data_IF_944281491196
#
_entry.id   IF_944281491196
#
_cell.length_a   1.000
_cell.length_b   1.000
_cell.length_c   1.000
_cell.angle_alpha   90.00
_cell.angle_beta   90.00
_cell.angle_gamma   90.00
#
_symmetry.space_group_name_H-M   'P 1'
#
loop_
_entity.id
_entity.type
_entity.pdbx_description
1 polymer ?
#
# COMPACT_ATOMS: atom_id res chain seq x y z
N UNK A 1 1.22 8.29 52.49
CA UNK A 1 1.26 8.15 51.63
C UNK A 1 1.11 6.65 50.96
N UNK A 2 0.29 5.61 50.81
CA UNK A 2 -0.97 5.51 50.75
C UNK A 2 -1.56 6.25 49.42
N UNK A 3 -1.84 4.85 49.04
CA UNK A 3 -3.24 4.98 47.69
C UNK A 3 -3.19 5.73 46.50
N UNK A 4 -1.78 5.18 45.81
CA UNK A 4 -2.05 5.87 44.18
C UNK A 4 -1.30 4.33 43.55
N UNK A 5 -1.14 3.34 44.48
CA UNK A 5 -0.69 1.94 43.53
C UNK A 5 -1.83 1.55 43.01
N UNK A 6 -3.20 1.64 43.64
CA UNK A 6 -4.72 0.94 42.77
C UNK A 6 -4.80 1.73 41.22
N UNK A 7 -3.92 3.28 40.73
CA UNK A 7 -4.56 3.53 39.68
C UNK A 7 -4.15 3.54 38.67
N UNK A 8 -2.67 2.65 38.58
CA UNK A 8 -1.91 2.42 37.16
C UNK A 8 -2.27 1.08 36.95
N UNK A 9 -3.11 0.28 38.07
CA UNK A 9 -3.78 -1.01 37.20
C UNK A 9 -5.06 -1.17 36.41
N UNK A 10 -5.87 0.31 37.31
CA UNK A 10 -7.09 0.33 36.60
C UNK A 10 -6.61 0.80 35.20
N UNK A 11 -6.62 1.27 34.51
CA UNK A 11 -6.11 1.83 33.24
C UNK A 11 -5.64 0.93 31.95
N UNK A 12 -5.17 0.18 32.29
CA UNK A 12 -5.02 -1.23 31.33
C UNK A 12 -6.03 -1.69 30.40
N UNK A 13 -7.10 -2.01 31.27
CA UNK A 13 -8.65 -2.58 30.84
C UNK A 13 -9.29 -1.86 29.56
N UNK A 14 -8.83 -1.13 29.14
CA UNK A 14 -9.82 -0.35 28.32
C UNK A 14 -9.27 -0.48 26.87
N UNK A 15 -8.16 -2.13 26.82
CA UNK A 15 -8.71 -2.16 25.40
C UNK A 15 -9.70 -3.03 24.87
N UNK A 16 -10.75 -2.02 24.60
CA UNK A 16 -12.02 -2.49 24.15
C UNK A 16 -12.14 -4.12 23.00
N UNK A 17 -11.94 -4.75 23.55
CA UNK A 17 -12.73 -5.97 22.89
C UNK A 17 -13.33 -5.91 21.90
N UNK A 18 -12.39 -6.33 20.66
CA UNK A 18 -13.22 -5.70 19.28
C UNK A 18 -14.50 -6.58 19.12
N UNK A 19 -15.70 -5.49 19.16
CA UNK A 19 -17.24 -6.48 18.66
C UNK A 19 -17.41 -6.06 17.58
N UNK A 20 -17.96 -6.94 16.95
CA UNK A 20 -18.95 -6.60 15.38
C UNK A 20 -19.72 -5.85 15.67
N UNK A 21 -21.06 -5.42 16.73
CA UNK A 21 -21.31 -4.69 16.53
C UNK A 21 -20.63 -3.15 16.79
N UNK A 22 -19.65 -3.06 17.22
CA UNK A 22 -18.88 -1.49 17.59
C UNK A 22 -18.68 -1.06 16.02
N UNK A 23 -18.13 -2.48 15.14
CA UNK A 23 -18.39 -1.87 13.96
C UNK A 23 -18.95 -1.56 13.19
N UNK A 24 -20.53 -2.43 13.17
CA UNK A 24 -21.09 -1.74 12.50
C UNK A 24 -22.09 -0.44 13.02
N UNK A 25 -21.94 -0.23 14.03
CA UNK A 25 -22.25 0.86 14.71
C UNK A 25 -21.23 2.10 13.86
N UNK A 26 -19.94 1.96 13.91
CA UNK A 26 -19.24 2.90 13.38
C UNK A 26 -19.20 3.40 11.28
N UNK A 27 -20.23 2.39 11.50
CA UNK A 27 -20.07 1.99 9.61
C UNK A 27 -18.95 1.30 8.80
N UNK A 28 -17.86 0.73 9.89
CA UNK A 28 -17.15 -0.08 9.44
C UNK A 28 -17.44 -1.60 8.91
N UNK A 29 -18.50 -1.76 7.98
CA UNK A 29 -19.43 -3.00 7.59
C UNK A 29 -18.51 -4.52 7.27
N UNK A 30 -17.34 -3.72 6.03
CA UNK A 30 -16.45 -5.17 6.22
C UNK A 30 -16.01 -5.74 7.18
N UNK A 31 -15.33 -4.76 8.43
CA UNK A 31 -14.86 -5.25 9.74
C UNK A 31 -15.86 -5.75 10.18
N UNK A 32 -17.32 -5.24 10.35
CA UNK A 32 -17.91 -6.35 11.20
C UNK A 32 -18.49 -7.80 11.00
N UNK A 33 -18.46 -7.55 9.21
CA UNK A 33 -18.83 -9.23 8.50
C UNK A 33 -17.95 -9.58 9.00
N UNK A 34 -16.20 -9.47 8.60
CA UNK A 34 -15.35 -10.69 9.08
C UNK A 34 -14.86 -10.92 10.54
N UNK A 35 -15.41 -10.08 11.40
CA UNK A 35 -15.35 -10.20 13.02
C UNK A 35 -16.72 -11.13 12.66
N UNK A 36 -18.25 -11.20 12.59
CA UNK A 36 -19.11 -11.81 12.44
C UNK A 36 -18.68 -13.15 12.35
N UNK A 37 -18.63 -13.31 10.93
CA UNK A 37 -17.98 -14.28 10.44
C UNK A 37 -17.32 -15.52 11.12
N UNK A 38 -16.28 -14.90 11.63
CA UNK A 38 -14.74 -15.03 12.92
C UNK A 38 -15.71 -15.83 13.75
N UNK A 39 -16.79 -15.16 14.85
CA UNK A 39 -17.50 -15.56 15.62
C UNK A 39 -18.28 -16.94 15.16
N UNK A 40 -19.05 -16.12 14.09
CA UNK A 40 -20.28 -17.73 13.76
C UNK A 40 -19.29 -19.01 13.48
N UNK A 41 -18.44 -19.13 12.87
CA UNK A 41 -17.79 -20.22 12.22
C UNK A 41 -17.10 -21.19 14.13
N UNK A 42 -17.30 -20.50 15.27
CA UNK A 42 -16.86 -20.84 16.32
C UNK A 42 -18.11 -21.09 17.35
N UNK A 43 -19.02 -20.47 16.63
CA UNK A 43 -20.64 -20.52 17.49
C UNK A 43 -21.95 -19.81 16.37
N UNK A 44 -21.88 -21.08 15.67
CA UNK A 44 -23.01 -20.59 14.75
C UNK A 44 -24.44 -20.35 14.90
N UNK A 45 -24.72 -20.37 16.16
CA UNK A 45 -26.30 -20.50 16.58
C UNK A 45 -26.36 -18.62 17.47
N UNK A 46 -25.29 -18.27 17.33
CA UNK A 46 -25.21 -17.13 18.12
C UNK A 46 -25.54 -16.31 17.46
N UNK A 47 -27.31 -15.62 18.00
CA UNK A 47 -27.98 -15.16 16.63
C UNK A 47 -27.26 -13.62 17.39
N UNK A 48 -27.45 -12.84 18.06
CA UNK A 48 -26.79 -11.32 18.15
C UNK A 48 -25.75 -11.28 16.92
N UNK A 49 -24.71 -12.23 16.55
CA UNK A 49 -23.86 -12.24 15.16
C UNK A 49 -24.44 -12.65 14.29
N UNK A 50 -26.01 -13.71 13.93
CA UNK A 50 -26.40 -14.00 12.84
C UNK A 50 -27.03 -12.33 12.23
N UNK A 51 -27.92 -11.64 13.06
CA UNK A 51 -28.42 -10.70 12.92
C UNK A 51 -27.11 -9.50 12.56
N UNK A 52 -25.76 -8.84 13.40
CA UNK A 52 -24.81 -8.39 12.89
C UNK A 52 -24.68 -8.67 11.54
N UNK A 53 -24.30 -9.70 11.19
CA UNK A 53 -23.33 -10.46 9.85
C UNK A 53 -24.84 -9.79 8.76
N UNK A 54 -26.24 -10.05 8.82
CA UNK A 54 -27.04 -9.58 7.94
C UNK A 54 -27.07 -8.24 7.49
N UNK A 55 -27.20 -7.41 8.51
CA UNK A 55 -27.40 -6.18 8.64
C UNK A 55 -26.03 -5.61 7.92
N UNK A 56 -24.66 -5.83 8.56
CA UNK A 56 -23.67 -5.68 7.95
C UNK A 56 -22.89 -5.80 6.02
N UNK A 57 -23.53 -6.81 6.03
CA UNK A 57 -23.92 -7.57 4.56
C UNK A 57 -24.43 -6.46 3.41
N UNK A 58 -25.74 -6.64 4.17
CA UNK A 58 -26.61 -5.40 3.17
C UNK A 58 -26.14 -4.49 3.39
N UNK A 59 -26.14 -3.71 4.10
CA UNK A 59 -25.26 -1.93 4.34
C UNK A 59 -24.27 -1.50 3.27
N UNK A 60 -23.19 -3.13 3.50
CA UNK A 60 -21.97 -2.63 2.71
C UNK A 60 -22.36 -3.25 1.45
N UNK A 61 -22.79 -3.97 0.96
CA UNK A 61 -23.17 -4.12 -0.66
C UNK A 61 -24.45 -3.34 -0.94
N UNK A 62 -24.96 -2.53 -0.54
CA UNK A 62 -26.13 -1.39 -0.65
C UNK A 62 -25.11 -0.16 -1.00
N UNK A 63 -23.87 0.08 -0.14
CA UNK A 63 -22.96 1.49 -0.11
C UNK A 63 -22.05 0.89 -1.66
N UNK A 64 -21.97 0.06 -1.44
CA UNK A 64 -21.13 -0.12 -3.22
C UNK A 64 -21.48 -0.35 -4.29
N UNK A 65 -22.81 -0.99 -4.43
CA UNK A 65 -23.53 -0.85 -5.58
C UNK A 65 -24.18 0.62 -5.85
N UNK A 66 -24.52 1.71 -5.20
CA UNK A 66 -25.02 3.12 -5.25
C UNK A 66 -23.42 3.21 -5.60
N UNK A 67 -22.29 3.56 -5.15
CA UNK A 67 -21.43 3.98 -5.34
C UNK A 67 -21.12 3.59 -6.99
N UNK A 68 -21.34 2.13 -7.19
CA UNK A 68 -20.67 1.61 -8.88
C UNK A 68 -21.69 2.38 -9.59
N UNK A 69 -22.92 2.64 -9.45
CA UNK A 69 -24.10 3.19 -10.40
C UNK A 69 -23.39 4.86 -10.45
N UNK A 70 -23.20 5.61 -9.08
CA UNK A 70 -22.29 6.88 -9.13
C UNK A 70 -21.28 7.25 -10.38
N UNK A 71 -20.47 6.02 -10.41
CA UNK A 71 -19.28 6.01 -11.14
C UNK A 71 -19.56 5.50 -12.56
N UNK A 72 -20.57 4.86 -13.08
CA UNK A 72 -21.14 4.65 -14.20
C UNK A 72 -21.48 5.93 -14.33
N UNK A 73 -22.60 6.52 -14.23
CA UNK A 73 -23.01 7.62 -14.64
C UNK A 73 -22.06 8.98 -14.73
N UNK A 74 -21.05 9.15 -13.92
CA UNK A 74 -19.83 10.12 -13.78
C UNK A 74 -19.15 9.52 -15.01
N UNK A 75 -18.77 8.38 -15.51
CA UNK A 75 -18.11 7.98 -16.62
C UNK A 75 -16.56 8.39 -16.98
N UNK A 76 -15.48 9.18 -15.85
CA UNK A 76 -14.31 9.38 -15.16
C UNK A 76 -13.97 8.04 -16.20
N UNK A 77 -12.87 7.97 -16.95
CA UNK A 77 -11.98 7.39 -16.94
C UNK A 77 -10.64 6.29 -15.99
N UNK A 78 -10.27 7.56 -14.73
CA UNK A 78 -9.62 7.50 -13.71
C UNK A 78 -10.81 6.04 -12.86
N UNK A 79 -12.01 6.41 -13.20
CA UNK A 79 -12.99 5.49 -11.72
C UNK A 79 -12.84 4.06 -11.82
N UNK A 80 -11.47 3.18 -12.90
CA UNK A 80 -11.49 1.81 -13.01
C UNK A 80 -10.81 0.89 -11.95
N UNK A 81 -10.21 1.33 -11.33
CA UNK A 81 -9.50 1.68 -9.89
C UNK A 81 -10.94 0.97 -8.83
N UNK A 82 -11.43 2.28 -8.46
CA UNK A 82 -12.39 2.30 -7.57
C UNK A 82 -13.41 0.99 -8.10
N UNK A 83 -14.12 1.12 -8.92
CA UNK A 83 -14.72 -0.07 -9.68
C UNK A 83 -14.48 -1.75 -9.33
N UNK A 84 -13.49 -1.73 -10.16
CA UNK A 84 -12.55 -3.32 -9.40
C UNK A 84 -12.74 -3.22 -8.27
N UNK A 85 -12.37 -2.34 -7.37
CA UNK A 85 -12.27 -2.59 -6.00
C UNK A 85 -13.31 -3.02 -5.10
N UNK A 86 -14.41 -2.36 -5.61
CA UNK A 86 -15.72 -2.86 -5.21
C UNK A 86 -16.29 -3.66 -5.74
N UNK A 87 -16.26 -4.16 -7.16
CA UNK A 87 -16.72 -5.49 -7.52
C UNK A 87 -16.10 -6.82 -6.98
N UNK A 88 -15.01 -6.82 -6.22
CA UNK A 88 -13.83 -7.15 -5.32
C UNK A 88 -14.23 -7.47 -4.16
N UNK A 89 -14.50 -6.41 -3.88
CA UNK A 89 -14.91 -6.53 -2.40
C UNK A 89 -16.82 -7.48 -1.94
N UNK A 90 -17.41 -6.80 -2.86
CA UNK A 90 -18.72 -7.55 -3.30
C UNK A 90 -18.93 -9.42 -3.43
N UNK A 91 -17.74 -9.55 -4.25
CA UNK A 91 -17.21 -10.95 -4.50
C UNK A 91 -17.00 -11.30 -3.08
N UNK A 92 -15.59 -11.00 -2.37
CA UNK A 92 -15.67 -11.20 -1.19
C UNK A 92 -16.43 -11.45 -0.75
N UNK A 93 -17.22 -10.27 0.06
CA UNK A 93 -18.00 -10.73 0.71
C UNK A 93 -19.30 -12.35 0.78
N UNK A 94 -19.33 -12.65 -0.72
CA UNK A 94 -20.33 -13.46 -0.91
C UNK A 94 -19.26 -14.54 -0.15
N UNK A 95 -18.01 -14.81 -0.97
CA UNK A 95 -16.87 -15.83 -0.41
C UNK A 95 -16.67 -15.63 1.31
N UNK A 96 -16.72 -14.80 2.02
CA UNK A 96 -16.82 -15.34 3.48
C UNK A 96 -18.20 -15.58 3.95
N UNK A 97 -19.00 -14.85 3.48
CA UNK A 97 -20.51 -15.31 4.12
C UNK A 97 -21.03 -16.94 4.19
N UNK A 98 -20.43 -17.27 2.65
CA UNK A 98 -20.76 -18.41 2.44
C UNK A 98 -20.07 -19.39 2.99
N UNK A 99 -19.43 -19.26 4.18
CA UNK A 99 -18.54 -20.11 5.09
C UNK A 99 -19.11 -20.18 6.44
N UNK A 100 -20.30 -19.24 6.45
CA UNK A 100 -21.06 -19.97 7.56
C UNK A 100 -22.17 -20.22 7.45
N UNK A 101 -22.63 -20.74 6.39
CA UNK A 101 -24.39 -21.26 5.70
C UNK A 101 -24.27 -22.44 6.15
N UNK A 102 -25.43 -22.70 6.51
CA UNK A 102 -26.79 -22.20 6.51
C UNK A 102 -26.56 -21.54 7.83
N UNK A 103 -27.54 -20.27 7.98
CA UNK A 103 -27.34 -19.49 9.39
C UNK A 103 -29.28 -19.91 9.78
N UNK A 104 -29.67 -19.75 10.81
CA UNK A 104 -31.01 -19.58 11.20
C UNK A 104 -31.05 -18.97 12.51
N UNK A 105 -32.01 -18.12 12.95
CA UNK A 105 -32.27 -17.29 14.10
C UNK A 105 -33.48 -18.13 14.76
N UNK A 106 -33.06 -19.20 15.54
CA UNK A 106 -33.35 -19.52 16.77
C UNK A 106 -34.57 -19.33 17.36
N UNK A 107 -34.55 -17.77 17.50
CA UNK A 107 -35.97 -17.33 18.08
C UNK A 107 -37.07 -17.27 17.20
N UNK A 108 -37.18 -17.25 15.49
CA UNK A 108 -37.78 -17.03 14.76
C UNK A 108 -37.91 -18.23 14.37
N UNK A 109 -36.82 -19.52 13.88
CA UNK A 109 -36.85 -20.17 13.04
C UNK A 109 -36.75 -19.80 11.59
N UNK A 110 -36.34 -18.12 11.51
CA UNK A 110 -36.09 -17.76 10.21
C UNK A 110 -34.64 -18.12 9.57
N UNK A 111 -34.54 -18.62 8.28
CA UNK A 111 -33.63 -18.72 7.58
C UNK A 111 -32.92 -17.33 7.24
N UNK A 112 -31.62 -16.95 6.99
CA UNK A 112 -31.05 -16.20 6.90
C UNK A 112 -30.41 -16.45 5.56
N UNK A 113 -30.85 -15.85 4.66
CA UNK A 113 -30.13 -15.22 3.09
C UNK A 113 -29.52 -14.35 2.81
N UNK A 114 -28.31 -14.78 2.04
CA UNK A 114 -27.23 -13.59 1.33
C UNK A 114 -27.50 -14.21 0.11
N UNK A 115 -28.32 -12.53 -0.87
CA UNK A 115 -27.41 -12.75 -2.55
C UNK A 115 -26.59 -13.55 -2.48
N UNK A 116 -25.86 -14.22 -3.84
CA UNK A 116 -25.21 -14.22 -4.53
C UNK A 116 -25.23 -14.07 -5.93
N UNK A 117 -24.16 -13.10 -6.47
CA UNK A 117 -24.78 -12.68 -7.74
C UNK A 117 -22.90 -13.00 -8.04
N UNK A 118 -22.82 -13.35 -9.86
CA UNK A 118 -21.83 -13.59 -10.21
C UNK A 118 -21.17 -11.96 -10.65
N UNK A 119 -19.88 -11.47 -10.06
CA UNK A 119 -19.39 -10.70 -10.78
C UNK A 119 -17.96 -10.53 -11.11
N UNK A 120 -17.56 -11.69 -11.89
CA UNK A 120 -16.80 -12.29 -12.27
C UNK A 120 -16.19 -11.33 -13.99
N UNK A 121 -17.52 -11.48 -14.79
CA UNK A 121 -17.54 -10.36 -15.71
C UNK A 121 -16.59 -9.21 -15.40
N UNK A 122 -17.63 -8.76 -14.18
CA UNK A 122 -17.36 -6.97 -14.17
C UNK A 122 -15.42 -6.81 -13.14
N UNK A 123 -15.34 -7.70 -12.34
CA UNK A 123 -13.97 -8.06 -12.26
C UNK A 123 -12.89 -7.37 -13.16
N UNK A 124 -13.17 -9.15 -13.99
CA UNK A 124 -11.95 -9.00 -15.42
C UNK A 124 -11.88 -7.85 -16.06
N UNK A 125 -13.29 -7.09 -16.64
CA UNK A 125 -13.20 -6.21 -17.15
C UNK A 125 -13.26 -4.34 -16.89
N UNK A 126 -13.06 -4.17 -15.23
CA UNK A 126 -12.74 -3.35 -14.61
C UNK A 126 -11.63 -3.18 -14.58
N UNK A 127 -10.67 -4.64 -14.18
CA UNK A 127 -9.51 -4.78 -14.20
C UNK A 127 -8.30 -4.30 -15.28
N UNK A 128 -8.89 -4.96 -16.48
CA UNK A 128 -8.16 -4.62 -17.69
C UNK A 128 -8.52 -2.83 -18.02
N UNK A 129 -9.12 -2.50 -17.88
CA UNK A 129 -9.80 -0.71 -18.14
C UNK A 129 -9.28 0.22 -16.65
N UNK A 130 -8.96 -0.66 -15.93
CA UNK A 130 -7.44 0.24 -14.93
C UNK A 130 -6.47 -0.05 -15.33
N UNK A 131 -6.03 -1.12 -15.57
CA UNK A 131 -4.45 -1.05 -16.05
C UNK A 131 -3.97 -0.36 -17.49
N UNK A 132 -4.87 -0.39 -18.38
CA UNK A 132 -4.83 0.00 -19.53
C UNK A 132 -5.11 2.33 -19.10
N UNK A 133 -5.99 2.54 -18.15
CA UNK A 133 -5.88 4.12 -17.65
C UNK A 133 -4.38 4.54 -16.98
N UNK A 134 -3.98 3.24 -16.03
CA UNK A 134 -3.07 3.62 -15.54
C UNK A 134 -1.81 3.64 -16.45
N UNK A 135 -1.39 2.91 -17.25
CA UNK A 135 -0.38 2.48 -18.49
C UNK A 135 -0.14 4.10 -18.75
N UNK A 136 -1.68 4.20 -19.79
CA UNK A 136 -1.82 5.78 -20.83
C UNK A 136 -1.46 6.58 -20.08
N UNK A 137 -1.89 7.01 -18.65
CA UNK A 137 -2.33 8.11 -17.88
C UNK A 137 0.24 8.11 -17.21
N UNK A 138 0.74 7.05 -17.39
CA UNK A 138 1.88 7.14 -16.47
C UNK A 138 2.91 7.08 -17.64
N UNK A 139 2.61 6.64 -18.98
CA UNK A 139 3.13 7.17 -20.48
C UNK A 139 2.87 8.93 -20.65
N UNK A 140 1.85 9.46 -20.56
CA UNK A 140 1.65 11.07 -20.37
C UNK A 140 2.38 11.74 -19.30
N UNK A 141 2.65 11.05 -18.33
CA UNK A 141 3.49 11.86 -17.12
C UNK A 141 4.50 12.11 -17.19
N UNK A 142 5.09 10.54 -17.73
CA UNK A 142 6.72 10.44 -18.77
C UNK A 142 7.15 11.75 -19.72
N UNK A 143 6.01 11.74 -20.21
CA UNK A 143 6.25 12.81 -21.67
C UNK A 143 6.39 14.54 -21.32
N UNK A 144 5.93 14.75 -19.88
CA UNK A 144 5.82 16.04 -19.17
C UNK A 144 7.58 16.39 -18.95
N UNK A 145 8.23 14.97 -18.67
CA UNK A 145 9.65 15.37 -18.97
C UNK A 145 9.97 16.09 -17.09
N UNK A 146 9.42 16.19 -16.12
CA UNK A 146 9.67 16.37 -14.62
C UNK A 146 9.75 15.79 -14.01
N UNK A 147 10.61 15.61 -13.02
CA UNK A 147 10.85 14.82 -11.87
C UNK A 147 9.25 14.37 -11.13
N UNK A 148 8.85 15.48 -10.89
CA UNK A 148 7.39 15.06 -9.87
C UNK A 148 6.19 13.94 -11.18
N UNK A 149 6.35 14.73 -12.45
CA UNK A 149 5.37 13.59 -13.21
C UNK A 149 6.09 12.14 -13.64
N UNK A 150 7.29 12.07 -13.32
CA UNK A 150 8.60 10.91 -13.14
C UNK A 150 8.27 10.14 -12.24
N UNK A 151 7.93 10.80 -10.85
CA UNK A 151 7.45 10.04 -9.69
C UNK A 151 5.85 9.82 -9.64
N UNK A 152 4.73 10.07 -10.03
CA UNK A 152 3.77 9.79 -10.07
C UNK A 152 3.64 9.33 -11.59
N UNK A 153 4.34 8.75 -12.45
CA UNK A 153 4.16 7.87 -13.61
C UNK A 153 4.45 6.78 -13.04
N UNK A 154 5.77 6.67 -12.12
CA UNK A 154 6.71 5.57 -11.42
C UNK A 154 5.58 4.63 -10.06
N UNK A 155 4.54 5.43 -9.73
CA UNK A 155 3.18 5.36 -8.68
C UNK A 155 1.85 4.38 -9.73
N UNK A 156 1.93 4.95 -11.05
CA UNK A 156 1.27 4.39 -12.09
C UNK A 156 1.22 3.29 -12.35
N UNK A 157 2.53 3.09 -13.03
CA UNK A 157 3.18 1.77 -13.76
C UNK A 157 3.16 0.50 -12.38
N UNK A 158 3.56 1.03 -11.21
CA UNK A 158 3.17 0.41 -9.97
C UNK A 158 1.50 -0.32 -9.80
N UNK A 159 0.78 0.46 -10.08
CA UNK A 159 -0.71 -0.01 -10.58
C UNK A 159 -1.05 -0.92 -11.57
N UNK A 160 -0.50 -0.28 -12.45
CA UNK A 160 -0.19 -1.57 -13.57
C UNK A 160 -0.14 -2.63 -13.40
N UNK A 161 1.67 -2.69 -12.85
CA UNK A 161 2.16 -4.08 -12.50
C UNK A 161 0.92 -4.66 -10.99
N UNK A 162 0.41 -4.35 -10.45
CA UNK A 162 -0.35 -4.70 -9.31
C UNK A 162 -1.27 -5.56 -9.81
N UNK A 163 -1.95 -4.91 -11.31
CA UNK A 163 -3.50 -5.64 -11.81
C UNK A 163 -2.68 -7.04 -12.69
N UNK A 164 -1.50 -7.07 -13.45
CA UNK A 164 -1.01 -7.85 -14.00
C UNK A 164 0.43 -7.07 -14.30
N UNK A 165 1.01 -8.58 -13.88
CA UNK A 165 2.58 -8.25 -13.93
C UNK A 165 3.19 -8.05 -15.10
N UNK A 166 2.79 -8.65 -16.17
CA UNK A 166 3.49 -8.46 -18.00
C UNK A 166 2.52 -8.01 -18.71
N UNK A 167 1.72 -6.97 -18.27
CA UNK A 167 1.31 -5.64 -18.83
C UNK A 167 2.15 -4.92 -19.75
N UNK A 168 2.17 -5.03 -21.43
CA UNK A 168 3.01 -4.31 -22.11
C UNK A 168 4.48 -4.00 -21.87
N UNK A 169 5.42 -3.14 -22.31
CA UNK A 169 6.25 -2.89 -21.40
C UNK A 169 6.60 -2.38 -20.15
N UNK A 170 5.35 -2.72 -19.26
CA UNK A 170 5.48 -1.95 -17.84
C UNK A 170 6.72 -2.02 -17.13
N UNK A 171 7.40 -2.85 -17.11
CA UNK A 171 9.27 -3.34 -16.51
C UNK A 171 9.90 -2.33 -16.57
N UNK A 172 9.81 -2.30 -17.97
CA UNK A 172 10.95 -1.37 -18.68
C UNK A 172 10.28 0.74 -18.08
N UNK A 173 9.26 0.71 -18.71
CA UNK A 173 8.29 1.98 -18.09
C UNK A 173 8.82 2.52 -16.30
N UNK A 174 9.13 1.49 -15.63
CA UNK A 174 8.95 1.24 -14.36
C UNK A 174 10.18 1.78 -13.62
N UNK A 175 11.49 1.03 -14.41
CA UNK A 175 12.86 1.43 -14.45
C UNK A 175 13.17 2.62 -15.16
N UNK A 176 11.80 2.83 -16.69
CA UNK A 176 12.67 4.80 -16.64
C UNK A 176 12.15 5.78 -16.05
N UNK A 177 11.03 5.90 -15.47
CA UNK A 177 10.02 6.64 -14.34
C UNK A 177 11.02 6.44 -13.24
N UNK A 178 11.51 5.34 -12.43
CA UNK A 178 12.11 5.46 -11.57
C UNK A 178 13.76 6.24 -11.77
N UNK A 179 14.20 5.73 -12.67
CA UNK A 179 15.58 6.32 -13.09
C UNK A 179 15.19 8.13 -12.96
N UNK A 180 14.16 8.59 -13.82
CA UNK A 180 13.75 9.69 -13.77
C UNK A 180 13.59 10.74 -12.67
N UNK A 181 12.93 9.76 -11.88
CA UNK A 181 12.36 10.38 -10.68
C UNK A 181 13.07 10.47 -9.49
N UNK A 182 14.78 9.41 -9.31
CA UNK A 182 15.87 9.68 -8.54
C UNK A 182 16.59 10.60 -8.28
N UNK A 183 16.73 11.09 -7.33
CA UNK A 183 18.00 11.99 -7.76
C UNK A 183 18.99 11.05 -7.06
N UNK A 184 20.09 11.54 -8.12
CA UNK A 184 21.22 10.81 -8.14
C UNK A 184 22.60 11.65 -7.15
N UNK A 185 23.06 11.61 -6.47
CA UNK A 185 23.79 11.79 -5.20
C UNK A 185 24.96 10.98 -5.06
N UNK A 186 26.37 12.23 -5.65
CA UNK A 186 27.56 11.11 -5.92
C UNK A 186 28.33 11.57 -5.09
N UNK A 187 28.69 10.60 -4.22
CA UNK A 187 29.97 10.89 -3.16
C UNK A 187 31.04 11.39 -3.64
N UNK A 188 31.88 12.12 -3.15
CA UNK A 188 33.56 11.60 -3.92
C UNK A 188 34.45 11.32 -2.82
N UNK A 189 35.42 10.59 -3.15
CA UNK A 189 36.32 10.19 -1.82
C UNK A 189 36.62 11.37 -1.09
N UNK A 190 37.13 11.06 -0.04
CA UNK A 190 38.27 11.85 1.02
C UNK A 190 39.50 12.19 0.25
N UNK A 191 39.74 13.25 -0.12
CA UNK A 191 41.26 13.41 -0.84
C UNK A 191 41.77 13.65 0.79
N UNK A 192 42.74 12.53 1.26
CA UNK A 192 43.67 12.65 2.70
C UNK A 192 45.27 12.95 1.83
N UNK A 193 45.82 13.63 1.97
CA UNK A 193 47.03 14.05 1.50
C UNK A 193 48.30 13.59 2.85
N UNK A 194 47.79 12.29 3.49
CA UNK A 194 48.82 11.75 4.33
C UNK A 194 49.89 10.44 3.99
N UNK A 195 51.10 10.87 3.70
CA UNK A 195 51.69 9.50 3.07
C UNK A 195 51.98 8.61 4.22
N UNK A 196 51.49 8.97 5.49
CA UNK A 196 51.97 8.20 6.96
C UNK A 196 50.70 7.57 7.19
N UNK A 197 49.45 7.27 6.86
CA UNK A 197 47.94 6.56 7.06
C UNK A 197 47.50 6.29 5.72
N UNK A 198 47.74 5.63 5.08
CA UNK A 198 47.23 4.71 3.66
C UNK A 198 46.54 3.87 3.69
N UNK A 199 46.89 3.33 4.69
CA UNK A 199 45.68 2.01 5.44
C UNK A 199 44.72 2.24 6.15
N UNK A 200 44.20 3.94 6.41
CA UNK A 200 42.85 4.33 6.73
C UNK A 200 41.98 4.53 5.53
N UNK A 201 42.40 4.79 4.35
CA UNK A 201 42.01 6.10 3.45
C UNK A 201 40.69 4.63 3.30
N UNK A 202 41.15 3.72 2.35
CA UNK A 202 40.25 2.28 1.95
C UNK A 202 39.48 2.11 3.22
N UNK A 203 39.59 2.07 4.30
CA UNK A 203 38.64 1.52 5.55
C UNK A 203 37.38 2.77 5.60
N UNK A 204 38.21 3.98 5.76
CA UNK A 204 36.93 5.06 5.77
C UNK A 204 36.28 5.09 4.21
N UNK A 205 36.44 5.20 3.01
CA UNK A 205 35.86 5.35 2.42
C UNK A 205 34.50 4.12 2.39
N UNK A 206 34.81 3.12 2.78
CA UNK A 206 34.31 1.76 3.05
C UNK A 206 33.50 1.60 3.80
N UNK A 207 33.89 2.23 5.14
CA UNK A 207 32.71 3.00 5.80
C UNK A 207 31.81 3.31 5.40
N UNK A 208 31.69 4.79 4.99
CA UNK A 208 31.25 6.21 4.03
C UNK A 208 30.10 5.05 3.02
N UNK A 209 31.00 4.37 2.35
CA UNK A 209 30.17 3.83 0.97
C UNK A 209 29.23 3.08 1.95
N UNK A 210 28.95 1.47 2.74
CA UNK A 210 28.48 1.03 3.78
C UNK A 210 27.19 1.94 4.61
N UNK A 211 27.57 3.47 4.86
CA UNK A 211 26.65 4.03 5.86
C UNK A 211 25.66 4.66 4.90
N UNK A 212 25.97 5.18 3.33
CA UNK A 212 25.58 5.94 2.24
C UNK A 212 24.38 5.06 1.54
N UNK A 213 24.71 3.84 1.47
CA UNK A 213 24.14 2.33 1.03
C UNK A 213 22.73 1.58 2.40
N UNK A 214 23.04 1.84 3.06
CA UNK A 214 22.26 1.47 4.42
C UNK A 214 21.06 2.87 5.15
N UNK A 215 21.73 3.71 4.92
CA UNK A 215 21.27 5.17 5.38
C UNK A 215 19.49 5.31 4.77
N UNK A 216 18.50 5.52 5.57
CA UNK A 216 17.48 5.74 5.26
C UNK A 216 16.92 6.42 4.38
N UNK A 217 16.90 6.50 2.89
CA UNK A 217 16.44 7.30 1.96
C UNK A 217 15.32 7.27 1.41
N UNK A 218 14.73 8.38 0.84
CA UNK A 218 13.59 8.12 0.44
C UNK A 218 13.63 7.20 -0.83
N UNK A 219 12.57 6.46 -1.73
CA UNK A 219 12.56 5.55 -2.84
C UNK A 219 13.02 6.35 -3.96
N UNK A 220 13.43 7.79 -4.22
CA UNK A 220 13.82 8.36 -5.23
C UNK A 220 15.14 9.64 -4.86
N UNK A 221 16.08 8.67 -3.98
CA UNK A 221 17.29 9.46 -3.80
C UNK A 221 18.50 7.84 -3.71
N UNK A 222 18.87 8.19 -4.46
CA UNK A 222 20.52 6.74 -4.41
C UNK A 222 21.76 7.92 -4.87
N UNK A 223 22.41 7.29 -3.98
CA UNK A 223 23.75 7.63 -3.44
C UNK A 223 24.54 6.12 -4.26
N UNK A 224 25.62 7.32 -4.82
CA UNK A 224 26.44 6.75 -6.09
C UNK A 224 28.26 6.81 -5.46
N UNK A 225 28.68 6.03 -5.70
CA UNK A 225 30.38 5.87 -5.43
C UNK A 225 30.70 7.06 -6.88
N UNK A 226 32.00 7.47 -7.40
CA UNK A 226 32.53 7.75 -8.69
C UNK A 226 32.61 6.93 -9.55
N UNK A 227 33.33 5.53 -9.10
CA UNK A 227 33.12 4.31 -10.46
C UNK A 227 31.40 3.82 -10.75
N UNK A 228 30.89 3.76 -9.68
CA UNK A 228 29.13 3.31 -10.22
C UNK A 228 28.44 4.05 -10.85
N UNK A 229 28.48 5.84 -11.07
CA UNK A 229 28.44 6.88 -11.21
C UNK A 229 29.02 6.60 -12.85
N UNK A 230 29.88 6.48 -12.83
CA UNK A 230 30.70 6.26 -14.62
C UNK A 230 29.93 5.17 -14.72
N UNK A 231 29.81 4.09 -14.28
CA UNK A 231 29.77 2.78 -14.98
C UNK A 231 27.76 2.50 -15.63
N UNK A 232 27.34 3.55 -14.86
CA UNK A 232 26.38 3.82 -15.03
C UNK A 232 25.58 4.91 -15.86
N UNK A 233 26.52 5.93 -16.30
CA UNK A 233 26.51 6.73 -16.99
C UNK A 233 25.68 8.20 -16.41
N UNK A 234 25.54 7.98 -15.23
CA UNK A 234 25.24 9.60 -13.82
C UNK A 234 26.13 10.77 -14.75
N UNK A 235 26.69 10.82 -15.74
CA UNK A 235 27.10 12.41 -16.60
C UNK A 235 26.88 13.64 -15.03
N UNK A 236 25.18 13.99 -14.77
CA UNK A 236 24.90 15.37 -14.57
C UNK A 236 24.22 14.55 -12.92
N UNK A 237 24.86 14.43 -12.14
CA UNK A 237 24.30 14.16 -10.70
C UNK A 237 23.59 15.30 -10.54
N UNK A 238 22.25 14.87 -9.64
CA UNK A 238 21.30 15.73 -8.66
C UNK A 238 22.79 16.63 -7.94
N UNK A 239 23.76 16.06 -7.22
CA UNK A 239 24.15 16.70 -6.08
C UNK A 239 25.40 15.94 -5.86
N UNK A 240 26.60 17.08 -5.52
CA UNK A 240 27.70 16.00 -5.39
C UNK A 240 27.94 16.43 -4.05
N UNK A 241 28.38 15.64 -2.62
CA UNK A 241 29.03 15.46 -1.36
C UNK A 241 30.11 15.36 -1.20
N UNK A 242 31.02 16.75 -1.24
CA UNK A 242 32.62 16.60 -0.79
C UNK A 242 32.44 16.70 0.54
N UNK A 243 33.31 15.69 1.17
CA UNK A 243 34.08 15.53 2.18
C UNK A 243 35.23 16.11 2.27
N UNK A 244 35.43 16.93 3.27
CA UNK A 244 36.89 16.85 3.70
C UNK A 244 37.44 16.95 5.38
N UNK A 245 38.17 16.64 5.78
CA UNK A 245 38.68 16.43 7.35
C UNK A 245 39.61 18.02 7.38
N UNK A 246 39.32 18.54 8.11
CA UNK A 246 40.32 19.98 8.26
C UNK A 246 41.07 19.19 9.70
N UNK A 247 42.54 19.24 8.89
CA UNK A 247 43.74 18.98 10.12
C UNK A 247 43.56 19.74 11.39
N UNK A 248 42.88 19.49 12.38
CA UNK A 248 43.42 20.50 13.95
C UNK A 248 44.47 19.90 14.13
N UNK A 249 45.58 20.33 13.67
CA UNK A 249 47.32 20.42 14.79
C UNK A 249 46.80 21.15 15.78
N UNK A 250 47.22 20.10 16.81
CA UNK A 250 46.64 20.93 17.87
C UNK A 250 48.46 20.06 18.88
#
# INVERSE_FOLDING_TARGET
>A
MRKLLPFVIATTVLMGCASSKKYYEKGNYDAAIGLAVKKLRKKPNKEKEILILEQAYERANKKDNERLNYLKLEGNPGMWDEVHSRYTSLKNRQSLVSEVLPLEILSTGRLVQFPMINYDEEIINSKKNAAKFFYEHGIQLLAKGDRENAKAAYFAFKKVKAFYSNYEDVDQKLKEAKWLATLKVIAEPIPMHSATFSLSNEFFDNKINEFLSTMPASEFVRFYTVEEAEAEGVDNPSHVIKIQFDDFVV
#
